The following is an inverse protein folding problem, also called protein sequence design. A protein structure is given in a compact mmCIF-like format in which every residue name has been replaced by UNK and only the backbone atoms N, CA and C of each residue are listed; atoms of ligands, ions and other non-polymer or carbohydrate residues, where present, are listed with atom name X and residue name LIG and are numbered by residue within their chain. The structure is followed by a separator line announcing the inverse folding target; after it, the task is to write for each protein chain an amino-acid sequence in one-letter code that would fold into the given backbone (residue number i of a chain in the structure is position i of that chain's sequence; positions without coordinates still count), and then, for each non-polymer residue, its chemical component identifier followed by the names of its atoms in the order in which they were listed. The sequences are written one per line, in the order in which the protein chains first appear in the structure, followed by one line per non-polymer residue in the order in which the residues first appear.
data_IF_601414443518
#
_entry.id   IF_601414443518
#
_cell.length_a   1.000
_cell.length_b   1.000
_cell.length_c   1.000
_cell.angle_alpha   90.00
_cell.angle_beta   90.00
_cell.angle_gamma   90.00
#
_symmetry.space_group_name_H-M   'P 1'
#
loop_
_entity.id
_entity.type
_entity.pdbx_description
1 polymer ?
#
# COMPACT_ATOMS: atom_id res chain seq x y z
N UNK A 1 -9.88 -27.55 24.01
CA UNK A 1 -10.14 -26.42 24.15
C UNK A 1 -9.97 -25.93 25.62
N UNK A 2 -9.73 -24.69 25.59
CA UNK A 2 -9.36 -23.48 26.77
C UNK A 2 -10.47 -23.09 27.32
N UNK A 3 -10.15 -22.76 28.80
CA UNK A 3 -11.38 -22.03 29.21
C UNK A 3 -12.00 -20.47 28.15
N UNK A 4 -11.10 -19.73 28.02
CA UNK A 4 -11.64 -18.49 26.96
C UNK A 4 -12.30 -19.02 25.92
N UNK A 5 -11.20 -20.14 24.66
CA UNK A 5 -12.23 -20.85 23.62
C UNK A 5 -13.80 -21.32 24.16
N UNK A 6 -14.03 -21.92 25.19
CA UNK A 6 -15.68 -22.65 25.78
C UNK A 6 -16.40 -21.28 26.12
N UNK A 7 -15.90 -20.28 26.95
CA UNK A 7 -16.54 -19.12 27.41
C UNK A 7 -16.91 -17.74 26.16
N UNK A 8 -15.93 -17.84 25.31
CA UNK A 8 -16.62 -16.99 24.32
C UNK A 8 -17.61 -17.26 23.20
N UNK A 9 -17.40 -19.18 23.26
CA UNK A 9 -18.63 -19.44 22.33
C UNK A 9 -19.99 -18.77 23.12
N UNK A 10 -20.27 -18.97 24.29
CA UNK A 10 -21.24 -19.27 25.15
C UNK A 10 -21.55 -17.39 25.17
N UNK A 11 -20.91 -16.77 25.36
CA UNK A 11 -20.74 -14.94 25.23
C UNK A 11 -21.65 -14.54 24.15
N UNK A 12 -20.27 -15.34 22.83
CA UNK A 12 -21.48 -14.72 21.69
C UNK A 12 -22.84 -15.44 21.32
N UNK A 13 -23.35 -16.63 21.71
CA UNK A 13 -24.61 -17.21 21.62
C UNK A 13 -25.63 -16.49 22.53
N UNK A 14 -24.87 -15.95 23.58
CA UNK A 14 -26.03 -15.39 24.44
C UNK A 14 -25.97 -13.87 23.96
N UNK A 15 -25.36 -13.14 23.14
CA UNK A 15 -25.36 -12.05 22.39
C UNK A 15 -25.65 -11.77 21.28
N UNK A 16 -25.97 -13.09 20.18
CA UNK A 16 -26.69 -13.46 19.46
C UNK A 16 -28.52 -13.04 19.94
N UNK A 17 -28.67 -14.05 20.97
CA UNK A 17 -30.16 -14.13 21.72
C UNK A 17 -30.26 -12.71 21.98
N UNK A 18 -29.49 -12.09 22.63
CA UNK A 18 -30.33 -10.68 23.04
C UNK A 18 -30.82 -9.72 21.83
N UNK A 19 -29.59 -9.76 20.62
CA UNK A 19 -29.89 -9.16 19.82
C UNK A 19 -30.89 -9.59 18.84
N UNK A 20 -31.45 -10.59 18.73
CA UNK A 20 -33.04 -11.41 18.48
C UNK A 20 -33.87 -10.97 19.27
N UNK A 21 -33.70 -10.97 20.46
CA UNK A 21 -34.86 -10.66 21.34
C UNK A 21 -35.44 -8.82 21.03
N UNK A 22 -34.03 -8.11 21.52
CA UNK A 22 -34.46 -6.97 21.69
C UNK A 22 -34.25 -6.09 20.41
N UNK A 23 -33.99 -6.64 18.85
CA UNK A 23 -33.43 -6.00 18.02
C UNK A 23 -34.37 -6.29 16.64
N UNK A 24 -35.03 -7.70 16.73
CA UNK A 24 -35.81 -8.59 15.94
C UNK A 24 -34.23 -8.35 15.04
N UNK A 25 -33.28 -9.67 15.36
CA UNK A 25 -31.96 -9.62 14.66
C UNK A 25 -32.43 -10.87 14.02
N UNK A 26 -32.71 -11.17 12.71
CA UNK A 26 -32.85 -12.63 12.46
C UNK A 26 -31.09 -13.64 12.02
N UNK A 27 -30.24 -12.77 11.51
CA UNK A 27 -29.30 -13.47 11.20
C UNK A 27 -27.58 -12.71 11.48
N UNK A 28 -26.98 -13.78 11.85
CA UNK A 28 -25.78 -13.46 12.26
C UNK A 28 -24.44 -14.06 11.32
N UNK A 29 -24.23 -13.10 10.76
CA UNK A 29 -23.10 -13.35 9.54
C UNK A 29 -21.10 -13.83 10.75
N UNK A 30 -20.65 -14.22 9.96
CA UNK A 30 -19.21 -14.27 10.36
C UNK A 30 -18.13 -15.10 9.17
N UNK A 31 -16.91 -15.37 9.36
CA UNK A 31 -16.18 -16.04 8.75
C UNK A 31 -16.59 -17.13 8.93
N UNK A 32 -15.97 -18.25 8.40
CA UNK A 32 -16.26 -19.82 8.12
C UNK A 32 -15.69 -20.18 9.91
N UNK A 33 -14.48 -19.68 10.35
CA UNK A 33 -14.20 -20.00 11.92
C UNK A 33 -15.06 -19.62 13.06
N UNK A 34 -16.01 -18.98 12.72
CA UNK A 34 -16.94 -18.69 13.29
C UNK A 34 -18.37 -18.99 13.84
N UNK A 35 -18.61 -20.50 13.08
CA UNK A 35 -19.60 -21.33 12.50
C UNK A 35 -20.26 -21.58 13.70
N UNK A 36 -19.12 -22.12 14.81
CA UNK A 36 -19.59 -22.72 16.26
C UNK A 36 -20.36 -22.12 17.07
N UNK A 37 -19.35 -20.62 17.17
CA UNK A 37 -20.27 -19.55 18.12
C UNK A 37 -21.89 -19.25 17.36
N UNK A 38 -21.58 -18.91 15.94
CA UNK A 38 -23.10 -18.35 15.64
C UNK A 38 -24.06 -19.46 16.01
N UNK A 39 -23.96 -20.78 15.51
CA UNK A 39 -24.86 -21.81 15.60
C UNK A 39 -25.46 -21.82 17.21
N UNK A 40 -24.52 -21.98 18.09
CA UNK A 40 -25.01 -21.69 19.65
C UNK A 40 -25.75 -20.65 19.73
N UNK A 41 -25.89 -19.59 19.53
CA UNK A 41 -26.31 -18.50 19.27
C UNK A 41 -27.92 -19.26 18.61
N UNK A 42 -28.66 -19.66 17.75
CA UNK A 42 -29.14 -20.37 16.92
C UNK A 42 -30.21 -20.76 17.69
N UNK A 43 -29.15 -22.09 18.48
CA UNK A 43 -29.83 -22.85 19.22
C UNK A 43 -30.17 -22.38 20.38
N UNK A 44 -29.71 -21.34 21.17
CA UNK A 44 -30.28 -20.83 22.38
C UNK A 44 -31.21 -20.14 22.16
N UNK A 45 -31.65 -19.66 20.99
CA UNK A 45 -32.59 -18.81 20.69
C UNK A 45 -34.22 -19.66 20.44
N UNK A 46 -33.90 -21.15 19.80
CA UNK A 46 -34.42 -21.73 19.52
C UNK A 46 -34.99 -22.54 20.78
N UNK A 47 -34.47 -22.73 21.63
CA UNK A 47 -34.43 -23.53 23.13
C UNK A 47 -35.13 -22.43 24.23
N UNK A 48 -34.95 -21.41 23.85
CA UNK A 48 -35.00 -20.25 25.20
C UNK A 48 -36.91 -19.44 24.79
N UNK A 49 -37.11 -19.25 23.60
CA UNK A 49 -37.68 -18.31 22.78
C UNK A 49 -38.88 -19.16 21.70
N UNK A 50 -38.49 -20.91 21.83
CA UNK A 50 -38.81 -21.38 20.59
C UNK A 50 -39.29 -20.62 18.84
N UNK A 51 -38.14 -19.67 18.86
CA UNK A 51 -37.92 -18.90 17.95
C UNK A 51 -37.04 -19.41 16.78
N UNK A 52 -36.91 -18.89 15.69
CA UNK A 52 -35.64 -19.27 14.41
C UNK A 52 -34.61 -18.05 14.17
N UNK A 53 -33.59 -18.44 14.00
CA UNK A 53 -32.47 -17.08 13.63
C UNK A 53 -31.47 -18.30 12.56
N UNK A 54 -30.73 -17.22 12.00
CA UNK A 54 -30.13 -17.90 10.60
C UNK A 54 -28.84 -17.32 11.21
N UNK A 55 -27.56 -18.84 10.58
CA UNK A 55 -26.15 -18.40 10.56
C UNK A 55 -25.59 -18.61 9.29
N UNK A 56 -24.68 -17.67 8.68
CA UNK A 56 -24.37 -17.31 7.58
C UNK A 56 -23.03 -17.33 7.70
N UNK A 57 -22.21 -18.09 6.98
CA UNK A 57 -20.39 -17.69 7.09
C UNK A 57 -19.71 -18.29 5.55
N UNK A 58 -18.87 -16.95 5.65
CA UNK A 58 -17.97 -17.07 4.16
C UNK A 58 -16.58 -18.06 4.36
N UNK A 59 -16.04 -18.80 3.46
CA UNK A 59 -14.85 -19.00 3.64
C UNK A 59 -13.47 -17.94 4.36
N UNK A 60 -13.30 -18.18 4.45
CA UNK A 60 -11.80 -17.02 4.96
C UNK A 60 -10.74 -16.73 4.06
N UNK A 61 -10.61 -15.80 3.83
CA UNK A 61 -9.60 -15.02 2.74
C UNK A 61 -8.07 -15.15 3.42
N UNK A 62 -7.78 -16.21 2.50
CA UNK A 62 -5.94 -16.07 2.80
C UNK A 62 -4.96 -15.63 0.97
N UNK A 63 -4.04 -15.26 1.48
CA UNK A 63 -3.09 -15.57 0.13
C UNK A 63 -3.27 -16.95 -0.38
N UNK A 64 -2.68 -16.35 -1.82
CA UNK A 64 -2.38 -17.70 -2.43
C UNK A 64 -1.06 -18.75 -1.72
N UNK A 65 -0.47 -18.35 -1.13
CA UNK A 65 0.86 -18.94 -0.27
C UNK A 65 0.51 -19.08 1.13
N UNK A 66 -0.57 -19.03 1.53
CA UNK A 66 -1.37 -19.58 3.10
C UNK A 66 -1.30 -18.35 3.71
N UNK A 67 -0.81 -17.42 3.75
CA UNK A 67 -0.75 -16.43 4.40
C UNK A 67 -1.80 -15.69 4.83
N UNK A 68 -2.22 -14.75 5.99
CA UNK A 68 -3.33 -14.24 5.83
C UNK A 68 -3.21 -13.00 4.98
N UNK A 69 -4.55 -12.70 4.91
CA UNK A 69 -4.70 -11.82 3.73
C UNK A 69 -4.72 -10.51 4.86
N UNK A 70 -4.54 -9.09 4.64
CA UNK A 70 -4.59 -8.18 4.76
C UNK A 70 -3.03 -7.69 5.78
N UNK A 71 -2.07 -8.76 5.67
CA UNK A 71 -0.94 -8.29 6.61
C UNK A 71 -0.19 -8.26 5.72
N UNK A 72 0.62 -7.04 5.63
CA UNK A 72 2.15 -6.70 4.83
C UNK A 72 3.57 -7.00 6.14
N UNK A 73 4.49 -6.62 5.64
CA UNK A 73 5.96 -6.40 6.45
C UNK A 73 5.45 -5.24 7.12
N UNK A 74 4.72 -4.28 6.60
CA UNK A 74 4.49 -3.06 7.61
C UNK A 74 3.48 -3.45 8.58
N UNK A 75 3.14 -3.86 8.48
CA UNK A 75 1.83 -4.35 9.25
C UNK A 75 0.26 -4.50 8.49
N UNK A 76 -1.23 -3.97 9.21
CA UNK A 76 -1.89 -4.14 8.37
C UNK A 76 -2.44 -2.83 7.62
N UNK A 77 -3.40 -3.67 6.40
CA UNK A 77 -3.77 -2.52 5.46
C UNK A 77 -5.09 -1.78 5.87
N UNK A 78 -5.20 -0.36 6.14
CA UNK A 78 -5.95 0.22 7.01
C UNK A 78 -6.83 1.12 5.80
N UNK A 79 -8.59 1.05 5.91
CA UNK A 79 -8.86 1.75 5.03
C UNK A 79 -8.99 3.27 5.29
N UNK A 80 -8.49 3.72 6.54
CA UNK A 80 -8.34 5.10 6.77
C UNK A 80 -7.17 5.72 6.45
N UNK A 81 -7.22 6.54 5.33
CA UNK A 81 -6.47 7.32 4.94
C UNK A 81 -5.15 7.72 5.74
N UNK A 82 -5.36 8.17 6.55
CA UNK A 82 -4.75 8.51 7.91
C UNK A 82 -3.38 7.77 8.39
N UNK A 83 -4.10 5.81 8.35
CA UNK A 83 -3.11 5.14 8.88
C UNK A 83 -2.09 4.65 7.71
N UNK A 84 -3.01 4.40 7.07
CA UNK A 84 -2.82 4.11 5.22
C UNK A 84 -2.84 4.72 3.89
N UNK A 85 -1.89 5.45 3.60
CA UNK A 85 -2.24 6.82 2.58
C UNK A 85 -2.82 6.00 1.39
N UNK A 86 -3.60 6.59 0.56
CA UNK A 86 -4.15 5.95 -0.77
C UNK A 86 -2.79 5.47 -1.42
N UNK A 87 -2.02 6.06 -1.58
CA UNK A 87 -0.85 5.51 -2.28
C UNK A 87 -0.59 3.83 -2.21
N UNK A 88 -0.50 3.61 -0.66
CA UNK A 88 0.36 2.59 -0.04
C UNK A 88 -0.68 1.69 0.16
N UNK A 89 -2.29 1.79 0.02
CA UNK A 89 -3.22 1.22 -0.34
C UNK A 89 -3.34 0.30 -2.21
N UNK A 90 -3.50 1.55 -2.86
CA UNK A 90 -2.98 0.94 -4.13
C UNK A 90 -1.94 0.26 -4.67
N UNK A 91 -0.57 0.55 -3.80
CA UNK A 91 0.51 -0.18 -3.67
C UNK A 91 -0.15 -2.02 -3.59
N UNK A 92 -0.42 -1.74 -2.41
CA UNK A 92 -1.00 -3.16 -2.02
C UNK A 92 -1.68 -4.23 -2.98
N UNK A 93 -2.98 -3.32 -3.02
CA UNK A 93 -3.73 -4.03 -4.26
C UNK A 93 -2.89 -4.37 -6.13
N UNK A 94 -2.14 -3.32 -6.39
CA UNK A 94 -1.88 -3.44 -7.49
C UNK A 94 -0.23 -4.43 -7.42
N UNK A 95 0.26 -5.11 -6.21
CA UNK A 95 1.00 -6.11 -6.30
C UNK A 95 0.87 -6.96 -5.66
N UNK A 96 -0.96 -7.49 -5.61
CA UNK A 96 -0.98 -8.72 -6.08
C UNK A 96 -0.38 -9.66 -6.55
N UNK A 97 -0.41 -11.38 -6.21
CA UNK A 97 -0.24 -11.76 -6.88
C UNK A 97 -1.18 -11.94 -8.50
N UNK A 98 -0.59 -12.83 -9.25
CA UNK A 98 -1.73 -13.16 -10.57
C UNK A 98 -2.83 -14.41 -9.82
N UNK A 99 -2.31 -15.07 -8.86
CA UNK A 99 -3.25 -16.26 -8.60
C UNK A 99 -4.71 -15.08 -7.40
N UNK A 100 -3.96 -14.53 -6.43
CA UNK A 100 -4.34 -13.81 -5.56
C UNK A 100 -5.32 -12.53 -6.25
N UNK A 101 -4.70 -12.20 -7.27
CA UNK A 101 -5.34 -10.98 -8.13
C UNK A 101 -7.16 -11.86 -9.00
N UNK A 102 -6.81 -12.85 -9.67
CA UNK A 102 -8.05 -13.36 -10.17
C UNK A 102 -9.23 -14.27 -8.96
N UNK A 103 -8.41 -14.59 -7.49
CA UNK A 103 -9.44 -14.36 -6.32
C UNK A 103 -10.11 -12.97 -6.36
N UNK A 104 -8.74 -12.55 -5.96
CA UNK A 104 -9.63 -10.94 -5.21
C UNK A 104 -10.90 -10.11 -6.02
N UNK A 105 -10.66 -10.19 -7.36
CA UNK A 105 -11.38 -9.39 -8.64
C UNK A 105 -12.84 -10.39 -7.78
N UNK A 106 -13.44 -11.43 -7.77
CA UNK A 106 -14.10 -11.65 -7.33
C UNK A 106 -14.40 -11.17 -6.23
N UNK A 107 -13.89 -11.50 -5.10
CA UNK A 107 -14.75 -11.04 -3.66
C UNK A 107 -14.57 -9.60 -3.58
N UNK A 108 -13.67 -8.33 -4.20
CA UNK A 108 -13.41 -7.37 -3.86
C UNK A 108 -14.19 -6.32 -5.16
N UNK A 109 -14.64 -6.79 -5.97
CA UNK A 109 -15.42 -5.87 -6.55
C UNK A 109 -16.94 -6.14 -7.14
N UNK A 110 -17.73 -5.20 -7.67
CA UNK A 110 -18.60 -5.55 -8.15
C UNK A 110 -19.17 -5.38 -9.06
N UNK A 111 -18.18 -6.02 -9.92
CA UNK A 111 -18.11 -6.74 -11.37
C UNK A 111 -19.66 -7.83 -11.48
N UNK A 112 -19.75 -7.98 -12.93
CA UNK A 112 -20.68 -8.93 -12.80
C UNK A 112 -19.29 -10.15 -13.44
N UNK A 113 -20.32 -11.25 -13.04
CA UNK A 113 -19.51 -12.48 -12.94
C UNK A 113 -19.25 -13.00 -14.52
N UNK A 114 -19.78 -12.32 -16.00
CA UNK A 114 -19.07 -11.93 -17.31
C UNK A 114 -17.85 -10.89 -17.49
N UNK A 115 -18.31 -9.74 -16.82
CA UNK A 115 -16.87 -9.38 -16.98
C UNK A 115 -15.23 -9.14 -15.72
N UNK A 116 -16.10 -10.12 -14.54
CA UNK A 116 -14.84 -10.91 -14.64
C UNK A 116 -14.52 -11.88 -15.48
N UNK A 117 -15.01 -12.73 -15.80
CA UNK A 117 -14.26 -14.15 -16.54
C UNK A 117 -14.04 -13.83 -18.02
N UNK A 118 -14.34 -12.25 -18.42
CA UNK A 118 -13.63 -11.84 -19.44
C UNK A 118 -12.33 -11.42 -19.01
N UNK A 119 -12.25 -10.86 -17.97
CA UNK A 119 -11.06 -9.76 -17.49
C UNK A 119 -9.52 -10.86 -17.30
N UNK A 120 -10.09 -12.16 -16.25
CA UNK A 120 -9.14 -13.23 -16.31
C UNK A 120 -9.11 -13.92 -17.25
N UNK A 121 -9.80 -14.10 -18.44
CA UNK A 121 -9.11 -14.66 -20.17
C UNK A 121 -7.97 -13.88 -20.46
N UNK A 122 -8.64 -12.47 -20.47
CA UNK A 122 -7.20 -11.51 -21.40
C UNK A 122 -6.59 -11.12 -20.40
N UNK A 123 -6.30 -11.30 -18.85
CA UNK A 123 -4.63 -11.20 -18.43
C UNK A 123 -4.16 -12.18 -18.67
N UNK A 124 -4.82 -13.99 -18.77
CA UNK A 124 -4.29 -14.95 -19.05
C UNK A 124 -3.26 -14.85 -20.45
N UNK A 125 -3.77 -13.61 -21.15
CA UNK A 125 -2.97 -13.90 -22.75
C UNK A 125 -1.95 -13.47 -22.28
N UNK A 126 -1.65 -11.66 -21.53
CA UNK A 126 -0.57 -11.28 -20.94
C UNK A 126 -0.63 -10.55 -19.47
N UNK A 127 0.09 -12.02 -19.12
CA UNK A 127 -0.10 -11.28 -17.18
C UNK A 127 0.60 -10.29 -17.39
N UNK A 128 1.79 -10.48 -17.97
CA UNK A 128 2.99 -8.85 -17.95
C UNK A 128 2.54 -7.47 -17.76
N UNK A 129 1.30 -6.91 -18.21
CA UNK A 129 0.46 -6.56 -18.39
C UNK A 129 -0.32 -5.90 -17.27
N UNK A 130 -0.33 -6.90 -15.95
CA UNK A 130 -0.96 -7.26 -15.08
C UNK A 130 -2.68 -6.34 -15.00
N UNK A 131 -3.49 -6.58 -15.91
CA UNK A 131 -4.73 -6.39 -16.32
C UNK A 131 -5.53 -6.52 -14.55
N UNK A 132 -5.67 -7.40 -14.06
CA UNK A 132 -6.26 -7.93 -13.34
C UNK A 132 -5.86 -7.11 -11.76
N UNK A 133 -4.73 -6.83 -11.67
CA UNK A 133 -4.22 -5.91 -10.39
C UNK A 133 -4.72 -4.92 -10.49
N UNK A 134 -4.78 -4.10 -12.02
CA UNK A 134 -4.75 -2.97 -12.50
C UNK A 134 -5.88 -2.66 -12.16
N UNK A 135 -7.02 -3.16 -12.35
CA UNK A 135 -8.39 -3.21 -12.70
C UNK A 135 -9.13 -3.17 -10.91
N UNK A 136 -8.60 -4.47 -9.93
CA UNK A 136 -8.70 -4.83 -9.18
C UNK A 136 -8.15 -3.31 -7.86
N UNK A 137 -7.18 -2.66 -8.06
CA UNK A 137 -6.49 -1.57 -7.42
C UNK A 137 -7.11 -0.64 -7.45
N UNK A 138 -8.05 -0.22 -9.03
CA UNK A 138 -8.61 1.09 -9.70
C UNK A 138 -9.86 0.97 -8.55
N UNK A 139 -10.78 -0.25 -8.60
CA UNK A 139 -11.83 -0.33 -8.47
C UNK A 139 -12.14 -0.30 -6.49
N UNK A 140 -11.53 -0.83 -5.96
CA UNK A 140 -11.11 -0.87 -4.63
C UNK A 140 -10.45 0.91 -3.62
N UNK A 141 -9.86 1.44 -4.70
CA UNK A 141 -9.06 2.87 -4.53
C UNK A 141 -10.06 3.79 -4.58
N UNK A 142 -10.47 3.54 -5.95
CA UNK A 142 -11.37 4.40 -6.06
C UNK A 142 -13.41 4.38 -4.75
N UNK A 143 -13.36 3.24 -4.36
CA UNK A 143 -14.63 3.04 -3.47
C UNK A 143 -14.32 3.43 -2.36
N UNK A 144 -13.16 3.26 -1.82
CA UNK A 144 -12.36 3.32 -0.24
C UNK A 144 -12.35 5.26 -0.54
N UNK A 145 -11.46 5.50 -1.40
CA UNK A 145 -10.52 7.04 -0.99
C UNK A 145 -10.87 8.01 -1.90
N UNK A 146 -11.75 7.29 -3.36
CA UNK A 146 -12.29 8.23 -4.11
C UNK A 146 -11.26 8.46 -5.43
N UNK A 147 -12.07 9.07 -6.50
CA UNK A 147 -10.98 9.38 -7.89
C UNK A 147 -9.54 10.12 -7.95
N UNK A 148 -9.66 11.01 -6.90
CA UNK A 148 -8.63 12.09 -6.68
C UNK A 148 -7.38 11.49 -5.88
N UNK A 149 -7.47 10.00 -4.94
CA UNK A 149 -6.27 10.32 -4.63
C UNK A 149 -6.22 8.21 -5.05
N UNK A 150 -7.23 8.34 -6.31
CA UNK A 150 -6.87 7.35 -6.92
C UNK A 150 -6.12 7.81 -8.15
N UNK A 151 -6.22 9.00 -8.58
CA UNK A 151 -5.10 9.62 -9.79
C UNK A 151 -3.87 10.35 -9.19
N UNK A 152 -4.02 10.47 -7.82
CA UNK A 152 -2.49 10.55 -7.35
C UNK A 152 -1.72 9.53 -6.80
N UNK A 153 -2.04 8.04 -6.69
CA UNK A 153 -1.79 6.91 -5.83
C UNK A 153 -1.27 6.56 -7.59
N UNK A 154 -1.94 6.69 -8.79
CA UNK A 154 -1.47 5.89 -10.06
C UNK A 154 -0.10 6.96 -10.57
N UNK A 155 -0.47 8.38 -10.17
CA UNK A 155 0.52 9.29 -10.90
C UNK A 155 2.43 9.19 -9.62
N UNK A 156 1.89 8.81 -9.04
CA UNK A 156 2.96 9.06 -7.71
C UNK A 156 3.70 7.37 -8.30
N UNK A 157 3.03 6.05 -8.61
CA UNK A 157 3.34 5.05 -8.74
C UNK A 157 4.32 5.35 -10.33
N UNK A 158 3.36 5.81 -11.42
CA UNK A 158 4.09 6.39 -12.53
C UNK A 158 5.68 7.35 -12.49
N UNK A 159 5.84 8.17 -11.54
CA UNK A 159 6.95 8.77 -11.01
C UNK A 159 8.17 7.66 -10.61
N UNK A 160 7.67 6.97 -9.66
CA UNK A 160 8.13 6.19 -9.05
C UNK A 160 9.17 4.97 -9.68
N UNK A 161 8.42 4.23 -10.87
CA UNK A 161 8.86 3.81 -11.64
C UNK A 161 8.49 3.73 -13.50
N UNK A 162 8.58 5.20 -13.36
CA UNK A 162 8.40 5.67 -14.58
C UNK A 162 9.81 6.48 -15.27
N UNK A 163 9.98 7.11 -16.10
CA UNK A 163 10.65 8.67 -16.51
C UNK A 163 10.09 9.85 -16.20
N UNK A 164 10.41 9.90 -14.54
CA UNK A 164 9.39 11.27 -13.91
C UNK A 164 10.62 12.28 -14.10
N UNK A 165 10.28 13.35 -13.91
CA UNK A 165 11.23 14.89 -13.58
C UNK A 165 11.24 15.41 -12.33
N UNK A 166 12.22 16.67 -12.22
CA UNK A 166 11.90 17.32 -10.92
C UNK A 166 10.22 18.21 -10.37
N UNK A 167 10.11 18.60 -11.94
CA UNK A 167 8.27 19.34 -11.94
C UNK A 167 6.72 18.10 -11.56
N UNK A 168 7.16 16.82 -12.31
CA UNK A 168 6.53 15.55 -11.65
C UNK A 168 6.43 15.23 -10.10
N UNK A 169 7.68 15.50 -9.73
CA UNK A 169 7.71 14.78 -8.45
C UNK A 169 7.35 16.24 -7.50
N UNK A 170 8.00 17.21 -7.84
CA UNK A 170 7.09 18.53 -7.02
C UNK A 170 5.81 18.54 -7.36
N UNK A 171 4.66 17.89 -7.98
CA UNK A 171 3.53 18.14 -8.08
C UNK A 171 2.36 17.13 -7.24
N UNK A 172 3.20 16.08 -6.20
CA UNK A 172 3.01 15.03 -5.35
C UNK A 172 2.61 15.81 -4.15
N UNK A 173 1.74 15.72 -3.37
CA UNK A 173 1.25 16.04 -1.78
C UNK A 173 2.04 15.88 -0.92
N UNK A 174 3.08 16.16 -0.32
CA UNK A 174 3.92 16.02 1.11
C UNK A 174 3.89 14.28 1.55
N UNK A 175 2.49 14.28 2.14
CA UNK A 175 2.62 12.99 2.55
C UNK A 175 2.89 11.55 1.51
N UNK A 176 2.04 12.18 0.52
CA UNK A 176 2.23 10.60 -0.80
C UNK A 176 3.98 10.78 -1.45
N UNK A 177 4.23 12.03 -1.30
CA UNK A 177 5.98 12.14 -1.39
C UNK A 177 7.05 11.40 -0.63
N UNK A 178 6.70 11.43 0.99
CA UNK A 178 7.39 10.83 2.05
C UNK A 178 6.72 9.31 1.48
N UNK A 179 5.58 8.85 1.37
CA UNK A 179 5.03 7.48 1.32
C UNK A 179 5.44 6.59 0.44
N UNK A 180 5.74 7.78 -1.15
CA UNK A 180 6.40 6.95 -2.24
C UNK A 180 8.23 6.43 -1.49
N UNK A 181 8.70 7.47 -1.09
CA UNK A 181 9.86 6.84 -0.66
C UNK A 181 10.36 6.74 1.11
N UNK A 182 8.92 5.82 1.32
CA UNK A 182 9.18 5.56 2.83
C UNK A 182 10.20 4.00 2.65
N UNK A 183 10.51 3.92 4.03
CA UNK A 183 12.53 2.78 3.86
C UNK A 183 13.65 2.96 3.16
N UNK A 184 13.27 4.38 2.12
CA UNK A 184 14.61 4.67 1.60
C UNK A 184 15.56 5.59 2.56
N UNK A 185 17.21 5.08 2.35
CA UNK A 185 17.59 6.09 3.23
C UNK A 185 17.75 7.58 3.25
N UNK A 186 18.16 8.40 4.42
CA UNK A 186 18.15 9.39 4.29
C UNK A 186 18.84 10.36 4.98
N UNK A 187 19.30 11.62 5.17
CA UNK A 187 20.05 12.78 5.32
C UNK A 187 19.32 13.98 5.71
N UNK A 188 19.59 14.41 6.58
CA UNK A 188 19.17 16.22 7.00
C UNK A 188 20.33 17.02 6.65
N UNK A 189 19.75 17.73 6.33
CA UNK A 189 21.26 19.03 5.84
C UNK A 189 20.38 20.11 5.84
N UNK A 190 21.27 21.25 6.80
CA UNK A 190 20.85 22.89 6.70
C UNK A 190 20.42 23.72 5.37
N UNK A 191 19.19 24.29 5.41
CA UNK A 191 18.60 25.19 4.14
C UNK A 191 20.19 26.02 3.82
N UNK A 192 20.85 26.33 4.70
CA UNK A 192 21.60 27.58 4.43
C UNK A 192 23.21 26.95 3.71
N UNK A 193 23.05 25.33 3.72
CA UNK A 193 24.21 24.71 3.24
C UNK A 193 24.11 25.12 1.56
N UNK A 194 22.70 24.45 1.29
CA UNK A 194 22.08 24.69 -0.20
C UNK A 194 22.42 26.01 -0.63
N UNK A 195 22.34 27.40 -0.13
CA UNK A 195 21.87 28.68 -0.18
C UNK A 195 23.82 29.21 -0.33
N UNK A 196 24.53 28.36 -0.08
CA UNK A 196 26.09 28.82 -0.15
C UNK A 196 26.62 27.52 -1.01
N UNK A 197 25.92 26.62 -1.84
CA UNK A 197 26.09 25.49 -2.37
C UNK A 197 26.84 24.23 -2.68
N UNK A 198 26.57 23.19 -2.44
CA UNK A 198 27.16 22.44 -2.20
C UNK A 198 28.00 21.24 -3.22
N UNK A 199 29.16 20.87 -3.39
CA UNK A 199 29.50 20.22 -4.50
C UNK A 199 29.42 19.13 -4.42
N UNK A 200 28.64 18.38 -5.69
CA UNK A 200 28.18 17.08 -6.06
C UNK A 200 28.71 15.86 -5.40
N UNK A 201 29.88 16.08 -5.31
CA UNK A 201 30.94 14.91 -4.69
C UNK A 201 30.78 14.89 -3.28
N UNK A 202 31.22 15.45 -2.82
CA UNK A 202 30.43 16.19 -1.53
C UNK A 202 29.16 15.46 -0.81
N UNK A 203 28.32 16.16 -1.58
CA UNK A 203 27.17 16.12 -1.08
C UNK A 203 26.71 14.60 -1.32
N UNK A 204 27.21 13.53 -2.37
CA UNK A 204 27.20 12.30 -2.53
C UNK A 204 27.96 11.33 -1.40
N UNK A 205 29.42 11.94 -0.75
CA UNK A 205 29.97 11.13 0.16
C UNK A 205 29.94 11.96 1.38
N UNK A 206 30.44 12.95 1.30
CA UNK A 206 30.69 13.32 3.04
C UNK A 206 29.42 13.63 3.87
N UNK A 207 28.42 14.15 3.14
CA UNK A 207 27.11 14.65 3.66
C UNK A 207 26.01 13.90 3.69
N UNK A 208 26.42 12.96 2.88
CA UNK A 208 25.15 11.79 3.11
C UNK A 208 25.42 10.71 3.62
N UNK A 209 26.56 10.28 3.28
CA UNK A 209 27.14 8.61 3.13
C UNK A 209 26.44 8.05 2.30
N UNK A 210 25.26 8.66 1.03
CA UNK A 210 24.84 7.64 -0.05
C UNK A 210 25.91 6.88 -0.66
N UNK A 211 27.18 7.33 -0.68
CA UNK A 211 28.35 6.65 -1.74
C UNK A 211 29.60 6.66 -0.15
N UNK A 212 30.08 6.12 -0.48
CA UNK A 212 31.01 5.51 0.59
C UNK A 212 32.46 6.71 0.33
N UNK A 213 32.85 7.08 -0.54
CA UNK A 213 33.86 8.38 -0.46
C UNK A 213 33.74 9.02 -1.78
N UNK A 214 34.62 10.31 -1.74
CA UNK A 214 34.50 11.12 -2.98
C UNK A 214 35.22 10.34 -4.03
N UNK A 215 36.20 9.49 -4.05
CA UNK A 215 36.36 8.57 -5.36
C UNK A 215 35.79 7.93 -5.94
N UNK A 216 34.58 7.38 -4.88
CA UNK A 216 33.64 6.35 -5.53
C UNK A 216 32.37 7.42 -6.01
N UNK A 217 32.09 8.72 -5.96
CA UNK A 217 31.33 9.66 -6.48
C UNK A 217 31.79 10.00 -7.56
N UNK A 218 33.12 10.53 -7.43
CA UNK A 218 33.97 11.18 -9.09
C UNK A 218 33.04 9.68 -10.06
N UNK A 219 33.76 8.61 -9.54
CA UNK A 219 33.60 7.50 -10.69
C UNK A 219 32.02 7.52 -10.94
N UNK A 220 31.40 7.09 -10.08
CA UNK A 220 29.65 7.35 -10.69
C UNK A 220 29.68 8.34 -11.16
N UNK A 221 29.86 9.39 -11.18
CA UNK A 221 29.41 10.57 -12.19
C UNK A 221 29.82 10.39 -13.33
N UNK A 222 31.22 10.12 -13.43
CA UNK A 222 31.71 9.46 -14.88
C UNK A 222 31.33 8.43 -15.83
N UNK A 223 30.83 7.30 -14.75
CA UNK A 223 29.80 6.45 -15.04
C UNK A 223 28.33 6.65 -15.76
N UNK A 224 27.79 7.70 -15.64
CA UNK A 224 26.69 8.73 -15.77
C UNK A 224 25.72 7.70 -15.21
N UNK A 225 26.14 7.14 -14.09
CA UNK A 225 24.99 6.56 -13.31
C UNK A 225 24.22 7.45 -11.99
N UNK A 226 24.90 8.80 -11.79
CA UNK A 226 24.30 9.32 -10.79
C UNK A 226 23.03 10.05 -11.34
N UNK A 227 21.65 10.05 -10.78
CA UNK A 227 20.58 10.90 -11.56
C UNK A 227 20.27 11.96 -9.66
N UNK A 228 20.06 13.07 -10.11
CA UNK A 228 19.35 14.16 -9.15
C UNK A 228 17.96 14.36 -9.55
N UNK A 229 16.62 14.24 -8.46
CA UNK A 229 14.94 14.69 -9.10
C UNK A 229 15.20 13.50 -10.51
N UNK A 230 15.79 12.46 -10.25
CA UNK A 230 15.36 11.60 -11.55
C UNK A 230 15.79 12.30 -13.08
N UNK A 231 17.19 13.32 -12.72
CA UNK A 231 17.63 13.57 -13.85
C UNK A 231 19.07 13.44 -13.86
N UNK A 232 19.50 13.26 -14.96
CA UNK A 232 21.15 12.61 -14.78
C UNK A 232 21.87 13.97 -14.71
N UNK A 233 23.01 13.46 -13.96
CA UNK A 233 24.05 14.50 -13.99
C UNK A 233 25.56 14.09 -14.36
N UNK A 234 25.90 15.22 -14.97
CA UNK A 234 27.35 14.62 -15.42
C UNK A 234 28.41 15.77 -15.32
N UNK A 235 29.48 15.54 -14.41
CA UNK A 235 30.37 16.24 -14.08
C UNK A 235 30.35 17.01 -12.99
N UNK A 236 31.33 17.75 -12.31
CA UNK A 236 31.36 18.37 -11.07
C UNK A 236 30.46 19.85 -10.84
N UNK A 237 29.25 19.34 -10.92
CA UNK A 237 28.90 20.68 -10.27
C UNK A 237 28.23 21.29 -9.20
N UNK A 238 27.80 22.13 -8.32
CA UNK A 238 27.09 22.74 -6.95
C UNK A 238 25.73 22.75 -7.14
N UNK A 239 25.28 21.93 -5.93
CA UNK A 239 24.16 22.01 -5.89
C UNK A 239 23.50 22.96 -4.60
N UNK A 240 22.24 23.67 -5.39
CA UNK A 240 21.90 25.41 -4.47
C UNK A 240 20.80 24.66 -4.65
N UNK A 241 19.62 25.45 -3.66
CA UNK A 241 18.19 25.24 -3.68
C UNK A 241 17.64 25.55 -4.69
N UNK A 242 17.77 26.24 -6.13
CA UNK A 242 16.98 25.48 -7.10
C UNK A 242 16.77 23.93 -8.16
N UNK A 243 18.07 22.70 -7.08
CA UNK A 243 17.38 21.82 -7.26
C UNK A 243 16.58 20.97 -6.10
N UNK A 244 16.03 21.94 -5.16
CA UNK A 244 15.04 21.17 -4.19
C UNK A 244 13.71 20.87 -4.90
N UNK A 245 12.80 20.03 -4.58
CA UNK A 245 11.63 19.95 -4.73
C UNK A 245 11.20 20.35 -3.30
N UNK A 246 10.31 21.36 -3.73
CA UNK A 246 9.46 22.30 -2.86
C UNK A 246 9.97 22.98 -1.97
N UNK A 247 11.42 23.33 -1.86
CA UNK A 247 12.11 24.02 -0.78
C UNK A 247 12.72 22.70 0.13
N UNK A 248 12.20 21.63 0.02
CA UNK A 248 12.55 20.73 1.40
C UNK A 248 12.96 19.14 0.84
N UNK A 249 12.82 18.86 -0.39
CA UNK A 249 13.99 17.53 -0.62
C UNK A 249 14.57 17.19 -1.65
N UNK A 250 15.60 16.66 -1.75
CA UNK A 250 16.47 16.28 -2.72
C UNK A 250 16.38 14.91 -2.77
N UNK A 251 15.64 14.57 -4.51
CA UNK A 251 16.21 13.01 -4.34
C UNK A 251 17.35 12.87 -4.76
N UNK A 252 18.19 11.53 -4.25
CA UNK A 252 19.34 10.96 -4.97
C UNK A 252 19.50 9.86 -5.58
N UNK A 253 19.64 9.07 -6.53
CA UNK A 253 19.57 7.98 -7.43
C UNK A 253 21.04 7.58 -8.02
N UNK A 254 21.43 6.43 -7.62
CA UNK A 254 22.17 5.63 -8.39
C UNK A 254 22.05 4.07 -9.24
N UNK A 255 21.97 4.50 -10.47
CA UNK A 255 20.95 3.22 -11.27
C UNK A 255 19.82 3.22 -11.33
N UNK A 256 19.55 2.44 -11.13
CA UNK A 256 17.36 2.17 -11.45
C UNK A 256 16.97 1.88 -10.36
N UNK A 257 17.62 1.73 -8.74
CA UNK A 257 16.64 0.91 -8.10
C UNK A 257 17.28 1.69 -6.29
N UNK A 258 18.36 2.49 -6.75
CA UNK A 258 19.16 2.91 -5.49
C UNK A 258 18.68 4.26 -5.21
N UNK A 259 18.10 4.67 -4.24
CA UNK A 259 17.56 5.82 -4.01
C UNK A 259 18.33 5.88 -2.82
N UNK A 260 18.00 7.51 -2.45
CA UNK A 260 18.53 8.13 -1.18
C UNK A 260 17.90 9.59 -0.76
N UNK A 261 16.71 9.80 0.05
CA UNK A 261 16.46 11.26 0.58
C UNK A 261 17.03 12.29 1.20
N UNK A 262 17.47 13.33 0.66
CA UNK A 262 17.83 14.22 1.54
C UNK A 262 16.63 14.98 1.94
N UNK A 263 16.69 15.48 3.55
CA UNK A 263 15.40 16.46 3.82
C UNK A 263 15.92 17.65 4.53
N UNK A 264 15.33 19.03 3.84
CA UNK A 264 16.43 20.31 4.31
C UNK A 264 15.60 20.63 5.38
N UNK A 265 16.52 20.89 6.36
CA UNK A 265 15.89 21.47 7.82
C UNK A 265 16.13 22.87 7.64
#
# INVERSE_FOLDING_TARGET
MSFTEFSYQLVQGYDFYRLYKDKNCLVQMGGSDQWGNIVTGTELIRRMDGGTAYAVTTPLLKKADGTKFGKTEGGNVWLDKKRTSPYKFYQYWINASDEDAANYIKIFTLKTKEEIDQLIEEHQKAPHLRLLQKELAKDITIRVHGEDDYKQAVKASEILFGKSNKEELAQLDEKTFLDVFEGVPHAEIPSGEFEQGIPVVELLAAKTGFLKSNGEARRALKENSISINKEKINGDITITTDYLINNKYLLLQRGKKNYFLVKVK
#
